data_IF_979486715462
#
_entry.id   IF_979486715462
#
_cell.length_a   1.000
_cell.length_b   1.000
_cell.length_c   1.000
_cell.angle_alpha   90.00
_cell.angle_beta   90.00
_cell.angle_gamma   90.00
#
_symmetry.space_group_name_H-M   'P 1'
#
loop_
_entity.id
_entity.type
_entity.pdbx_description
1 polymer ?
#
# COMPACT_ATOMS: atom_id res chain seq x y z
N UNK A 1 -2.83 -17.02 26.88
CA UNK A 1 -2.97 -16.95 25.69
C UNK A 1 -3.81 -15.07 25.38
N UNK A 2 -3.10 -14.30 25.07
CA UNK A 2 -3.29 -12.80 24.85
C UNK A 2 -4.92 -12.51 24.75
N UNK A 3 -5.10 -11.82 25.65
CA UNK A 3 -6.40 -11.11 24.79
C UNK A 3 -6.39 -10.19 23.93
N UNK A 4 -7.03 -10.73 22.91
CA UNK A 4 -7.31 -9.98 21.48
C UNK A 4 -8.40 -9.06 21.74
N UNK A 5 -8.04 -7.91 22.58
CA UNK A 5 -9.62 -6.87 22.26
C UNK A 5 -9.69 -6.57 21.56
N UNK A 6 -11.98 -6.55 21.51
CA UNK A 6 -12.51 -5.88 20.58
C UNK A 6 -12.12 -4.83 20.00
N UNK A 7 -11.61 -4.81 19.12
CA UNK A 7 -11.15 -3.89 17.97
C UNK A 7 -12.57 -3.26 17.13
N UNK A 8 -13.15 -2.18 17.61
CA UNK A 8 -14.11 -1.80 17.01
C UNK A 8 -14.44 -1.47 14.95
N UNK A 9 -15.36 -1.72 14.72
CA UNK A 9 -15.69 -1.73 13.56
C UNK A 9 -14.80 -0.98 12.07
N UNK A 10 -14.65 0.66 13.15
CA UNK A 10 -13.33 1.49 12.01
C UNK A 10 -12.44 1.35 11.96
N UNK A 11 -11.46 0.68 13.28
CA UNK A 11 -10.47 0.00 13.56
C UNK A 11 -10.21 -1.23 12.60
N UNK A 12 -11.16 -1.80 12.34
CA UNK A 12 -11.61 -2.91 11.25
C UNK A 12 -11.36 -2.86 10.05
N UNK A 13 -12.18 -1.81 9.77
CA UNK A 13 -12.10 -1.22 8.55
C UNK A 13 -10.65 -0.72 8.15
N UNK A 14 -10.37 0.13 8.56
CA UNK A 14 -9.23 0.97 8.97
C UNK A 14 -7.52 -0.21 8.43
N UNK A 15 -7.91 -0.99 9.55
CA UNK A 15 -7.02 -1.99 9.16
C UNK A 15 -7.07 -2.99 8.08
N UNK A 16 -8.17 -3.23 7.16
CA UNK A 16 -8.39 -4.04 6.11
C UNK A 16 -8.26 -2.93 5.18
N UNK A 17 -8.24 -1.35 4.98
CA UNK A 17 -7.94 -0.87 3.88
C UNK A 17 -6.28 -0.56 3.77
N UNK A 18 -5.85 -0.66 5.22
CA UNK A 18 -4.29 -0.75 5.05
C UNK A 18 -3.63 -1.60 4.72
N UNK A 19 -4.28 -3.03 5.00
CA UNK A 19 -4.07 -4.46 4.48
C UNK A 19 -4.53 -4.19 2.77
N UNK A 20 -4.91 -3.83 2.55
CA UNK A 20 -5.70 -3.61 0.87
C UNK A 20 -4.60 -2.84 0.14
N UNK A 21 -4.10 -1.27 0.58
CA UNK A 21 -3.36 -1.05 0.56
C UNK A 21 -1.68 -1.69 0.51
N UNK A 22 -1.37 -2.27 1.29
CA UNK A 22 -0.22 -3.00 1.55
C UNK A 22 0.14 -4.22 0.53
N UNK A 23 -1.31 -5.11 0.14
CA UNK A 23 -1.05 -5.39 -0.95
C UNK A 23 -0.95 -5.42 -2.15
N UNK A 24 -1.45 -4.17 -2.47
CA UNK A 24 -1.75 -3.79 -3.80
C UNK A 24 -0.04 -2.49 -3.89
N UNK A 25 0.31 -2.31 -2.83
CA UNK A 25 2.10 -1.66 -2.88
C UNK A 25 2.50 -3.12 -2.99
N UNK A 26 2.96 -4.19 -2.67
CA UNK A 26 3.32 -5.31 -2.84
C UNK A 26 3.44 -5.76 -4.32
N UNK A 27 2.14 -5.99 -4.97
CA UNK A 27 2.00 -6.23 -6.57
C UNK A 27 2.62 -5.27 -7.11
N UNK A 28 2.85 -4.22 -7.22
CA UNK A 28 3.30 -2.99 -7.82
C UNK A 28 4.99 -3.07 -7.79
N UNK A 29 5.34 -2.94 -6.27
CA UNK A 29 7.10 -3.75 -6.02
C UNK A 29 7.50 -4.58 -6.93
N UNK A 30 6.71 -5.97 -6.80
CA UNK A 30 7.10 -7.00 -7.41
C UNK A 30 7.07 -6.93 -8.78
N UNK A 31 6.10 -6.54 -9.63
CA UNK A 31 5.87 -6.23 -11.02
C UNK A 31 7.23 -5.14 -11.00
N UNK A 32 7.61 -4.25 -10.84
CA UNK A 32 8.32 -3.33 -11.06
C UNK A 32 9.87 -4.03 -11.17
N UNK A 33 9.98 -4.49 -9.59
CA UNK A 33 10.87 -5.12 -10.22
C UNK A 33 11.49 -6.39 -10.87
N UNK A 34 10.47 -7.33 -10.90
CA UNK A 34 10.54 -8.98 -12.14
C UNK A 34 10.37 -8.47 -13.57
N UNK A 35 9.86 -6.67 -13.92
CA UNK A 35 8.97 -7.20 -15.06
C UNK A 35 10.01 -5.50 -15.58
N UNK A 36 9.34 -4.55 -15.18
CA UNK A 36 10.12 -3.35 -15.69
C UNK A 36 11.35 -2.57 -15.62
N UNK A 37 12.31 -3.04 -14.05
CA UNK A 37 13.50 -2.70 -14.37
C UNK A 37 14.43 -3.53 -15.13
N UNK A 38 14.12 -4.54 -15.50
CA UNK A 38 14.36 -5.76 -16.42
C UNK A 38 14.57 -4.98 -17.88
N UNK A 39 13.23 -4.48 -18.23
CA UNK A 39 12.90 -3.88 -19.71
C UNK A 39 14.04 -2.45 -19.54
N UNK A 40 14.02 -1.67 -18.52
CA UNK A 40 14.86 -0.66 -18.67
C UNK A 40 16.73 -0.81 -18.67
N UNK A 41 16.93 -2.15 -17.94
CA UNK A 41 18.67 -2.60 -18.30
C UNK A 41 18.11 -2.80 -20.17
N UNK A 42 17.66 -3.86 -20.52
CA UNK A 42 17.88 -3.90 -21.92
C UNK A 42 17.15 -2.91 -22.86
N UNK A 43 16.29 -2.25 -22.70
CA UNK A 43 16.15 -0.76 -23.71
C UNK A 43 17.45 0.14 -23.41
N UNK A 44 18.03 0.31 -22.40
CA UNK A 44 19.61 0.92 -22.04
C UNK A 44 20.71 0.55 -23.08
N UNK A 45 20.56 -0.98 -23.51
CA UNK A 45 21.64 -1.42 -24.42
C UNK A 45 21.21 -1.05 -26.11
N UNK A 46 20.44 -0.54 -26.65
CA UNK A 46 19.98 -0.56 -28.02
C UNK A 46 19.47 1.35 -27.82
N UNK A 47 19.34 1.54 -29.24
CA UNK A 47 18.60 2.65 -29.43
C UNK A 47 17.21 3.31 -29.14
N UNK A 48 16.63 4.19 -29.05
CA UNK A 48 15.68 4.55 -29.25
C UNK A 48 15.40 5.47 -30.02
N UNK A 49 14.36 5.05 -30.71
CA UNK A 49 13.91 5.32 -32.01
C UNK A 49 12.37 5.72 -31.89
N UNK A 50 11.66 6.75 -32.32
CA UNK A 50 10.58 6.88 -32.57
C UNK A 50 10.13 6.49 -34.02
N UNK A 51 9.15 5.67 -34.03
CA UNK A 51 8.47 4.86 -35.08
C UNK A 51 7.65 6.14 -35.86
N UNK A 52 7.74 6.26 -37.30
CA UNK A 52 7.19 7.51 -37.82
C UNK A 52 5.80 7.38 -38.20
N UNK A 53 5.31 6.34 -37.98
CA UNK A 53 4.33 5.86 -38.40
C UNK A 53 3.01 6.03 -37.20
N UNK A 54 3.66 5.40 -36.06
CA UNK A 54 3.23 5.47 -34.65
C UNK A 54 3.18 6.23 -33.78
N UNK A 55 4.25 7.06 -34.32
CA UNK A 55 5.06 8.50 -33.29
C UNK A 55 5.38 7.47 -31.95
N UNK A 56 5.03 5.99 -31.62
CA UNK A 56 5.49 5.41 -30.41
C UNK A 56 7.12 5.40 -30.78
N UNK A 57 7.75 5.09 -29.12
CA UNK A 57 9.43 5.02 -28.75
C UNK A 57 9.38 3.59 -28.44
N UNK A 58 10.44 3.17 -30.03
CA UNK A 58 10.53 1.50 -29.99
C UNK A 58 12.16 1.60 -29.58
N UNK A 59 12.37 0.58 -29.50
CA UNK A 59 13.66 0.45 -28.47
C UNK A 59 14.54 -1.20 -29.23
N UNK A 60 15.67 -0.13 -30.51
CA UNK A 60 15.88 -1.29 -31.31
C UNK A 60 17.57 -1.15 -31.99
N UNK A 61 18.22 -1.59 -32.04
CA UNK A 61 19.32 -2.21 -32.36
C UNK A 61 19.90 -2.78 -33.69
N UNK A 62 20.61 -2.45 -34.97
CA UNK A 62 21.00 -3.36 -36.01
C UNK A 62 22.38 -3.25 -35.62
N UNK A 63 22.91 -4.77 -35.92
CA UNK A 63 24.33 -5.26 -35.73
C UNK A 63 24.52 -6.42 -36.68
N UNK A 64 24.98 -5.79 -37.89
CA UNK A 64 25.68 -6.91 -39.02
C UNK A 64 24.30 -6.91 -39.80
N UNK A 65 23.54 -8.10 -40.05
CA UNK A 65 22.53 -8.64 -40.41
C UNK A 65 21.41 -8.43 -39.52
N UNK A 66 21.56 -8.45 -38.20
CA UNK A 66 20.45 -8.54 -37.37
C UNK A 66 19.81 -7.57 -36.53
N UNK A 67 18.92 -7.76 -36.76
CA UNK A 67 17.93 -6.36 -35.74
C UNK A 67 17.83 -6.90 -34.47
N UNK A 68 18.40 -6.65 -33.57
CA UNK A 68 17.48 -6.66 -31.67
C UNK A 68 16.48 -5.31 -31.10
N UNK A 69 15.47 -5.74 -30.57
CA UNK A 69 14.33 -5.23 -30.40
C UNK A 69 14.02 -5.86 -29.07
N UNK A 70 13.40 -4.46 -28.44
CA UNK A 70 12.59 -4.47 -26.60
C UNK A 70 11.39 -4.36 -26.94
N UNK A 71 10.45 -4.99 -26.52
CA UNK A 71 9.15 -4.89 -26.34
C UNK A 71 9.01 -4.30 -24.80
N UNK A 72 8.06 -3.38 -24.39
CA UNK A 72 7.68 -2.98 -23.59
C UNK A 72 6.67 -3.92 -22.97
N UNK A 73 6.80 -4.13 -21.34
CA UNK A 73 5.76 -5.20 -21.11
C UNK A 73 4.20 -4.11 -20.40
N UNK A 74 3.57 -4.80 -20.54
CA UNK A 74 2.02 -3.92 -20.13
C UNK A 74 1.55 -3.82 -18.54
N UNK A 75 1.12 -2.45 -18.04
CA UNK A 75 0.84 -2.35 -16.89
C UNK A 75 0.42 -3.80 -16.33
N UNK A 76 1.72 -4.36 -15.06
CA UNK A 76 0.94 -5.49 -14.63
C UNK A 76 1.19 -6.52 -15.38
N UNK A 77 1.39 -6.50 -16.59
CA UNK A 77 1.75 -7.69 -17.44
C UNK A 77 3.05 -8.35 -17.61
N UNK A 78 2.95 -9.31 -18.21
CA UNK A 78 4.42 -10.25 -18.36
C UNK A 78 4.43 -10.38 -19.78
N UNK A 79 4.15 -9.59 -20.64
CA UNK A 79 4.05 -9.66 -22.33
C UNK A 79 5.19 -8.63 -22.55
N UNK A 80 5.86 -8.39 -21.97
CA UNK A 80 7.47 -7.75 -22.26
C UNK A 80 8.01 -8.81 -22.77
N UNK A 81 9.19 -8.36 -24.31
CA UNK A 81 9.99 -9.84 -24.81
C UNK A 81 11.58 -8.93 -25.34
N UNK A 82 12.11 -9.40 -25.60
CA UNK A 82 13.54 -9.09 -26.31
C UNK A 82 13.02 -10.14 -27.63
N UNK A 83 13.53 -9.86 -29.04
CA UNK A 83 13.68 -10.46 -30.17
C UNK A 83 14.67 -10.03 -31.14
N UNK A 84 15.54 -11.45 -31.55
CA UNK A 84 16.14 -11.10 -32.10
C UNK A 84 16.02 -11.30 -33.87
N UNK A 85 16.00 -11.03 -34.85
CA UNK A 85 15.94 -11.40 -36.04
C UNK A 85 16.33 -10.91 -37.06
N UNK A 86 17.10 -11.44 -38.68
CA UNK A 86 18.20 -11.09 -39.58
C UNK A 86 17.18 -9.98 -39.96
N UNK A 87 17.43 -8.44 -39.99
CA UNK A 87 17.27 -8.11 -41.09
C UNK A 87 17.00 -7.96 -42.70
N UNK A 88 15.91 -8.81 -43.23
CA UNK A 88 16.35 -8.63 -44.66
C UNK A 88 15.19 -7.91 -44.87
N UNK A 89 16.07 -6.95 -46.16
CA UNK A 89 15.53 -6.14 -46.63
C UNK A 89 14.68 -6.35 -48.17
N UNK A 90 13.36 -5.64 -48.51
CA UNK A 90 12.96 -6.16 -49.47
C UNK A 90 13.70 -5.55 -50.52
N UNK A 91 13.71 -6.71 -51.66
CA UNK A 91 14.42 -6.61 -53.04
C UNK A 91 13.52 -5.50 -53.46
N UNK A 92 14.20 -4.61 -54.19
CA UNK A 92 13.63 -3.17 -55.32
C UNK A 92 14.47 -3.27 -56.44
N UNK A 93 13.81 -3.88 -57.82
CA UNK A 93 14.01 -3.64 -59.24
C UNK A 93 15.31 -2.12 -59.32
N UNK A 94 15.97 -2.57 -60.50
CA UNK A 94 16.08 -1.21 -60.96
C UNK A 94 15.04 0.15 -61.41
N UNK A 95 13.85 -0.32 -61.31
CA UNK A 95 12.74 0.75 -61.68
C UNK A 95 12.33 1.46 -59.55
N UNK A 96 13.22 0.62 -58.63
CA UNK A 96 12.73 0.90 -57.54
C UNK A 96 11.00 0.55 -57.01
N UNK A 97 10.58 -0.40 -57.78
CA UNK A 97 9.79 -1.71 -57.66
C UNK A 97 10.21 -2.96 -56.79
N UNK A 98 9.39 -2.48 -55.42
CA UNK A 98 9.60 -3.89 -54.65
C UNK A 98 9.38 -5.32 -55.78
N UNK A 99 10.10 -6.24 -55.76
CA UNK A 99 10.09 -7.65 -56.96
C UNK A 99 10.61 -8.52 -55.81
N UNK A 100 10.34 -8.73 -54.43
CA UNK A 100 10.44 -9.66 -54.19
C UNK A 100 10.15 -9.96 -52.36
N UNK A 101 9.23 -10.64 -51.93
CA UNK A 101 9.34 -10.60 -50.35
C UNK A 101 10.15 -11.69 -49.87
N UNK A 102 10.47 -12.00 -48.64
CA UNK A 102 11.38 -13.04 -48.22
C UNK A 102 10.93 -14.10 -47.72
N UNK A 103 11.05 -15.42 -48.89
CA UNK A 103 10.57 -16.43 -48.84
C UNK A 103 10.28 -17.51 -47.21
N UNK A 104 11.04 -16.75 -46.61
CA UNK A 104 11.92 -17.61 -45.27
C UNK A 104 12.27 -15.98 -44.26
N UNK A 105 11.30 -16.22 -42.67
CA UNK A 105 11.40 -15.17 -41.73
C UNK A 105 11.67 -16.11 -40.80
N UNK A 106 13.03 -15.94 -40.04
CA UNK A 106 13.06 -16.77 -38.85
C UNK A 106 13.26 -15.54 -37.56
N UNK A 107 12.64 -15.16 -36.45
CA UNK A 107 12.61 -14.39 -35.12
C UNK A 107 12.65 -14.94 -34.00
N UNK A 108 14.05 -15.19 -33.26
CA UNK A 108 14.19 -15.30 -31.95
C UNK A 108 13.12 -14.52 -30.81
N UNK A 109 12.48 -14.77 -30.02
CA UNK A 109 11.72 -14.36 -29.03
C UNK A 109 12.37 -14.87 -28.21
N UNK A 110 12.37 -13.82 -27.16
CA UNK A 110 12.90 -13.88 -25.75
C UNK A 110 12.31 -13.65 -24.35
N UNK A 111 11.69 -14.09 -23.37
CA UNK A 111 10.70 -13.63 -22.52
C UNK A 111 11.33 -13.66 -20.90
N UNK A 112 12.41 -12.61 -20.79
CA UNK A 112 12.78 -12.92 -19.51
C UNK A 112 12.00 -13.08 -18.22
N UNK A 113 12.15 -14.07 -17.18
CA UNK A 113 11.72 -14.62 -15.78
C UNK A 113 12.54 -14.21 -14.87
N UNK A 114 11.86 -14.24 -14.11
CA UNK A 114 12.53 -13.57 -12.49
C UNK A 114 13.18 -15.23 -12.16
N UNK A 115 14.44 -14.77 -11.47
CA UNK A 115 15.79 -15.47 -11.33
C UNK A 115 16.29 -16.15 -12.25
N UNK A 116 17.14 -15.80 -13.44
CA UNK A 116 17.94 -15.95 -13.74
C UNK A 116 17.28 -17.22 -14.89
N UNK A 117 16.20 -16.90 -14.93
CA UNK A 117 15.26 -18.28 -16.26
C UNK A 117 14.97 -17.74 -17.22
N UNK A 118 15.21 -17.66 -18.83
CA UNK A 118 14.59 -17.24 -19.89
C UNK A 118 13.42 -18.29 -20.63
N UNK A 119 12.41 -17.90 -21.24
CA UNK A 119 11.73 -18.67 -22.03
C UNK A 119 11.95 -17.84 -23.34
N UNK A 120 12.17 -19.22 -24.23
CA UNK A 120 12.54 -18.70 -25.66
C UNK A 120 11.38 -19.47 -26.83
N UNK A 121 10.97 -18.52 -27.80
CA UNK A 121 10.10 -18.85 -28.28
C UNK A 121 10.74 -18.56 -29.97
N UNK A 122 10.63 -19.47 -31.16
CA UNK A 122 10.90 -19.11 -32.58
C UNK A 122 9.91 -18.74 -33.31
N UNK A 123 9.57 -17.55 -34.18
CA UNK A 123 8.59 -17.67 -34.96
C UNK A 123 9.09 -17.68 -36.69
N UNK A 124 8.72 -18.78 -37.43
CA UNK A 124 9.05 -18.98 -38.57
C UNK A 124 8.07 -18.93 -39.38
N UNK A 125 8.23 -17.85 -40.10
CA UNK A 125 7.37 -17.25 -41.35
C UNK A 125 7.73 -17.57 -42.88
N UNK A 126 7.20 -18.83 -43.64
CA UNK A 126 7.74 -18.65 -44.47
C UNK A 126 6.61 -18.60 -45.69
N UNK A 127 6.79 -17.84 -46.42
CA UNK A 127 5.70 -17.31 -47.18
C UNK A 127 5.29 -18.37 -48.57
N UNK A 128 6.64 -19.18 -48.94
CA UNK A 128 6.60 -19.85 -50.19
C UNK A 128 5.79 -21.93 -50.02
N UNK A 129 6.07 -21.64 -48.45
CA UNK A 129 5.55 -22.86 -47.65
C UNK A 129 3.97 -22.59 -47.31
N UNK A 130 3.79 -21.45 -47.41
CA UNK A 130 2.73 -21.03 -46.41
C UNK A 130 2.69 -21.27 -44.74
N UNK A 131 3.46 -21.23 -44.14
CA UNK A 131 4.18 -21.73 -43.15
C UNK A 131 4.08 -20.19 -42.12
N UNK A 132 3.47 -20.17 -41.10
CA UNK A 132 3.51 -19.09 -40.08
C UNK A 132 3.07 -19.81 -38.63
N UNK A 133 4.25 -19.62 -37.71
CA UNK A 133 4.20 -20.75 -36.57
C UNK A 133 5.33 -20.45 -35.28
N UNK A 134 4.78 -19.83 -34.31
CA UNK A 134 5.31 -20.15 -33.06
C UNK A 134 5.64 -21.29 -32.51
N UNK A 135 7.07 -21.24 -32.24
CA UNK A 135 7.77 -22.65 -31.86
C UNK A 135 8.17 -22.59 -30.59
N UNK A 136 8.12 -23.15 -29.32
CA UNK A 136 8.69 -22.50 -27.60
C UNK A 136 10.25 -23.87 -28.53
N UNK A 137 10.58 -22.80 -27.79
CA UNK A 137 12.33 -23.70 -27.68
C UNK A 137 13.09 -23.82 -26.03
N UNK A 138 13.64 -24.44 -25.61
CA UNK A 138 14.93 -24.39 -24.81
C UNK A 138 15.98 -23.62 -25.16
N UNK A 139 17.18 -23.48 -23.92
CA UNK A 139 18.21 -22.91 -23.95
C UNK A 139 19.33 -23.34 -25.08
N UNK A 140 18.79 -24.56 -25.33
CA UNK A 140 19.75 -25.34 -25.91
C UNK A 140 18.72 -25.99 -27.71
N UNK A 141 18.12 -25.45 -27.88
CA UNK A 141 17.38 -25.01 -29.07
C UNK A 141 16.46 -26.28 -28.80
N UNK A 142 16.37 -26.97 -28.05
CA UNK A 142 15.55 -27.95 -28.32
C UNK A 142 13.91 -27.57 -27.98
N UNK A 143 13.30 -28.32 -29.40
CA UNK A 143 11.68 -28.34 -29.19
C UNK A 143 11.04 -28.49 -28.03
N UNK A 144 10.05 -27.59 -27.24
CA UNK A 144 9.50 -27.94 -26.38
C UNK A 144 7.79 -27.87 -26.56
N UNK A 145 7.07 -29.42 -26.45
CA UNK A 145 6.25 -29.29 -27.49
C UNK A 145 4.79 -29.12 -26.44
N UNK A 146 4.07 -28.35 -27.05
CA UNK A 146 2.88 -27.62 -26.17
C UNK A 146 1.71 -29.46 -26.12
N UNK A 147 2.16 -29.95 -27.34
CA UNK A 147 1.27 -31.27 -26.94
C UNK A 147 1.82 -32.64 -27.51
N UNK A 148 2.08 -33.01 -26.23
CA UNK A 148 3.13 -34.78 -26.46
C UNK A 148 2.94 -35.59 -27.63
N UNK A 149 1.27 -35.88 -27.57
CA UNK A 149 0.97 -37.18 -28.37
C UNK A 149 0.94 -36.60 -29.80
N UNK A 150 1.48 -35.45 -30.66
CA UNK A 150 0.72 -35.48 -31.52
C UNK A 150 2.25 -35.37 -32.37
N UNK A 151 2.63 -36.65 -32.75
CA UNK A 151 4.26 -36.72 -33.11
C UNK A 151 4.71 -36.50 -34.57
N UNK A 152 3.26 -36.37 -35.43
CA UNK A 152 3.32 -36.12 -37.23
C UNK A 152 3.66 -34.48 -36.91
N UNK A 153 3.17 -33.40 -36.14
CA UNK A 153 3.20 -32.38 -35.70
C UNK A 153 4.87 -32.11 -35.13
N UNK A 154 4.97 -32.81 -33.72
CA UNK A 154 6.48 -32.61 -33.30
C UNK A 154 7.59 -32.88 -34.20
N UNK A 155 7.63 -33.89 -34.95
CA UNK A 155 8.68 -34.52 -35.89
C UNK A 155 8.90 -33.06 -37.09
N UNK A 156 7.91 -32.74 -37.62
CA UNK A 156 7.57 -31.39 -38.16
C UNK A 156 8.43 -30.08 -37.78
N UNK A 157 8.19 -29.76 -36.58
CA UNK A 157 8.76 -29.13 -35.85
C UNK A 157 10.47 -28.96 -35.71
N UNK A 158 10.58 -30.01 -35.44
CA UNK A 158 12.25 -30.29 -35.47
C UNK A 158 12.91 -30.23 -36.44
N UNK A 159 12.36 -31.13 -37.55
CA UNK A 159 12.94 -30.61 -38.87
C UNK A 159 12.97 -28.64 -39.42
N UNK A 160 12.06 -28.24 -38.68
CA UNK A 160 12.10 -26.80 -39.22
C UNK A 160 12.57 -26.47 -38.45
N UNK A 161 13.30 -26.51 -37.06
CA UNK A 161 14.30 -26.58 -36.08
C UNK A 161 15.70 -27.03 -36.57
N UNK A 162 15.84 -27.52 -37.30
CA UNK A 162 16.96 -28.43 -37.57
C UNK A 162 17.58 -27.67 -39.12
N UNK A 163 16.65 -27.57 -39.69
CA UNK A 163 16.86 -26.78 -41.05
C UNK A 163 17.11 -25.05 -41.15
N UNK A 164 17.69 -24.49 -39.78
CA UNK A 164 17.18 -23.32 -39.24
C UNK A 164 18.22 -23.03 -38.25
N UNK A 165 18.90 -24.00 -38.27
CA UNK A 165 19.88 -24.44 -36.32
C UNK A 165 20.70 -23.26 -36.50
N UNK A 166 21.69 -22.88 -37.23
CA UNK A 166 22.71 -22.02 -37.52
C UNK A 166 22.05 -20.72 -37.35
N UNK A 167 21.00 -20.02 -37.61
CA UNK A 167 20.09 -18.80 -37.84
C UNK A 167 20.09 -18.33 -36.43
N UNK A 168 19.37 -19.63 -35.79
CA UNK A 168 18.46 -19.61 -34.23
C UNK A 168 19.88 -19.46 -33.15
N UNK A 169 21.13 -20.03 -33.88
CA UNK A 169 21.75 -20.40 -32.65
C UNK A 169 22.94 -18.86 -32.58
N UNK A 170 23.11 -18.29 -33.80
CA UNK A 170 23.53 -16.87 -33.91
C UNK A 170 22.49 -15.83 -33.28
N UNK A 171 21.14 -16.39 -33.30
CA UNK A 171 20.44 -15.15 -32.51
C UNK A 171 20.52 -15.29 -31.34
N UNK A 172 20.37 -16.61 -30.73
CA UNK A 172 21.36 -16.78 -29.24
C UNK A 172 22.21 -16.49 -28.78
N UNK A 173 23.55 -16.49 -29.13
CA UNK A 173 24.65 -15.98 -29.26
C UNK A 173 24.71 -14.64 -29.24
N UNK A 174 24.19 -14.06 -30.35
CA UNK A 174 23.93 -12.34 -30.14
C UNK A 174 23.00 -11.95 -29.28
N UNK A 175 21.98 -12.68 -29.11
CA UNK A 175 21.28 -12.05 -27.63
C UNK A 175 22.12 -12.51 -26.33
N UNK A 176 23.06 -12.99 -26.27
CA UNK A 176 23.16 -13.52 -25.42
C UNK A 176 24.90 -12.07 -25.03
N UNK A 177 25.30 -12.10 -26.13
CA UNK A 177 26.69 -11.12 -26.21
C UNK A 177 26.02 -9.63 -25.93
N UNK A 178 24.63 -9.42 -26.42
CA UNK A 178 24.50 -8.06 -26.21
C UNK A 178 23.50 -7.62 -24.67
N UNK A 179 22.87 -8.65 -24.17
CA UNK A 179 21.75 -8.48 -23.17
C UNK A 179 22.42 -9.08 -21.70
N UNK A 180 23.36 -9.85 -22.17
CA UNK A 180 24.22 -10.59 -20.92
C UNK A 180 22.92 -11.44 -20.62
N UNK A 181 22.62 -12.73 -21.07
CA UNK A 181 21.02 -13.44 -20.89
C UNK A 181 21.34 -14.61 -19.69
N UNK A 182 23.04 -14.73 -18.78
CA UNK A 182 23.28 -16.32 -18.48
C UNK A 182 23.41 -15.24 -17.14
N UNK A 183 22.74 -14.48 -16.68
CA UNK A 183 22.69 -14.34 -15.17
C UNK A 183 22.35 -12.65 -14.99
N UNK A 184 21.24 -12.29 -14.46
CA UNK A 184 20.93 -10.83 -13.85
C UNK A 184 21.44 -10.28 -15.15
N UNK A 185 20.44 -9.37 -15.77
CA UNK A 185 20.19 -8.56 -16.56
C UNK A 185 19.98 -7.30 -15.06
N UNK A 186 21.57 -7.06 -14.88
CA UNK A 186 21.95 -6.21 -14.10
C UNK A 186 20.73 -5.20 -12.86
N UNK A 187 20.29 -5.95 -11.91
CA UNK A 187 18.91 -4.78 -11.18
C UNK A 187 19.77 -4.04 -11.40
N UNK A 188 21.01 -3.45 -11.13
CA UNK A 188 21.75 -2.06 -11.14
C UNK A 188 21.30 -1.37 -12.39
N UNK A 189 22.04 -2.34 -13.36
CA UNK A 189 21.76 -1.58 -14.80
C UNK A 189 20.82 -1.24 -14.95
N UNK A 190 19.61 -1.87 -14.74
CA UNK A 190 17.91 -1.63 -15.09
C UNK A 190 17.88 -0.26 -13.97
N UNK A 191 18.24 -0.56 -13.14
CA UNK A 191 17.95 0.89 -12.06
C UNK A 191 18.87 2.35 -12.53
N UNK A 192 20.09 2.12 -12.70
CA UNK A 192 20.44 3.06 -13.35
C UNK A 192 20.24 3.48 -14.38
N UNK A 193 19.49 3.25 -15.88
CA UNK A 193 18.66 3.02 -16.49
C UNK A 193 17.69 3.84 -16.57
N UNK A 194 16.87 3.01 -15.58
CA UNK A 194 15.70 3.87 -14.91
C UNK A 194 16.01 4.58 -14.08
N UNK A 195 17.22 5.78 -12.78
CA UNK A 195 17.38 6.66 -12.55
C UNK A 195 17.88 7.46 -13.63
N UNK A 196 18.49 7.35 -15.30
CA UNK A 196 18.68 7.89 -16.11
C UNK A 196 17.31 8.50 -16.93
N UNK A 197 16.74 7.66 -17.29
CA UNK A 197 15.79 7.83 -18.05
C UNK A 197 14.51 8.49 -17.56
N UNK A 198 14.45 8.36 -16.59
CA UNK A 198 13.57 8.77 -15.38
C UNK A 198 13.88 10.05 -15.49
N UNK A 199 13.29 11.18 -16.15
CA UNK A 199 13.09 12.66 -15.84
C UNK A 199 12.78 12.41 -14.02
N UNK A 200 13.19 12.27 -12.91
CA UNK A 200 13.19 12.62 -11.79
C UNK A 200 11.95 13.06 -11.41
N UNK A 201 11.56 14.12 -11.81
CA UNK A 201 9.99 14.53 -11.86
C UNK A 201 8.75 13.59 -11.54
N UNK A 202 8.81 12.38 -12.56
CA UNK A 202 7.55 11.19 -12.11
C UNK A 202 7.42 10.85 -11.04
N UNK A 203 8.04 9.80 -10.31
CA UNK A 203 8.83 9.60 -8.81
C UNK A 203 8.96 10.32 -8.26
N UNK A 204 9.45 11.93 -8.26
CA UNK A 204 9.27 12.80 -7.41
C UNK A 204 7.86 13.21 -6.97
N UNK A 205 6.97 13.28 -8.18
CA UNK A 205 5.80 13.44 -8.38
C UNK A 205 4.74 12.88 -7.68
N UNK A 206 4.88 11.35 -7.78
CA UNK A 206 4.39 10.34 -6.99
C UNK A 206 4.47 10.29 -5.15
N UNK A 207 5.60 10.56 -4.80
CA UNK A 207 6.13 10.73 -3.40
C UNK A 207 5.96 12.26 -3.16
N UNK A 208 6.08 13.56 -3.91
CA UNK A 208 5.43 14.60 -3.44
C UNK A 208 3.68 14.35 -3.16
N UNK A 209 3.07 13.49 -4.21
CA UNK A 209 1.59 13.63 -3.69
C UNK A 209 1.23 12.88 -2.78
N UNK A 210 2.22 11.95 -2.48
CA UNK A 210 1.75 10.57 -1.20
C UNK A 210 2.02 11.33 0.33
N UNK A 211 3.28 12.68 -0.12
CA UNK A 211 3.71 13.37 1.28
C UNK A 211 2.44 14.32 1.26
N UNK A 212 1.76 15.22 -0.17
CA UNK A 212 1.05 16.04 0.11
C UNK A 212 -0.46 15.78 1.08
N UNK A 213 -1.05 14.30 0.14
CA UNK A 213 -1.91 13.48 0.83
C UNK A 213 -1.71 13.44 2.84
N UNK A 214 -0.20 13.10 2.69
CA UNK A 214 -0.17 12.76 4.16
C UNK A 214 -0.06 14.05 5.29
N UNK A 215 0.34 14.85 4.47
CA UNK A 215 0.05 16.43 5.06
C UNK A 215 -1.14 16.97 5.18
N UNK A 216 -1.86 16.69 4.39
CA UNK A 216 -3.43 17.35 3.83
C UNK A 216 -4.33 16.42 5.44
N UNK A 217 -4.22 15.05 5.41
CA UNK A 217 -4.74 14.06 6.97
C UNK A 217 -3.79 14.52 7.85
N UNK A 218 -2.91 14.95 8.23
CA UNK A 218 -2.19 15.53 9.45
C UNK A 218 -2.61 17.07 9.52
N UNK A 219 -2.61 17.60 8.61
CA UNK A 219 -4.00 19.21 8.61
C UNK A 219 -4.98 18.98 8.83
N UNK A 220 -5.36 17.96 8.53
CA UNK A 220 -6.98 18.01 8.69
C UNK A 220 -7.23 17.83 10.28
N UNK A 221 -6.16 16.48 10.72
CA UNK A 221 -6.23 16.01 11.93
C UNK A 221 -6.07 17.02 12.81
N UNK A 222 -5.21 17.78 12.95
CA UNK A 222 -4.43 19.31 13.59
C UNK A 222 -5.85 19.81 13.71
N UNK A 223 -6.01 20.76 12.76
CA UNK A 223 -7.37 21.37 12.34
C UNK A 223 -8.17 20.60 13.40
N UNK A 224 -8.78 19.70 13.14
CA UNK A 224 -10.29 19.03 14.23
C UNK A 224 -9.78 18.91 15.11
N UNK A 225 -8.58 18.38 15.51
CA UNK A 225 -7.97 18.53 17.31
C UNK A 225 -8.38 20.06 17.77
N UNK A 226 -7.63 21.06 17.09
CA UNK A 226 -7.56 22.10 17.52
C UNK A 226 -8.55 22.83 17.85
N UNK A 227 -9.40 22.82 17.09
CA UNK A 227 -10.68 23.41 16.92
C UNK A 227 -11.73 23.11 17.97
N UNK A 228 -11.71 21.21 18.07
CA UNK A 228 -12.30 20.69 19.42
C UNK A 228 -11.64 21.28 21.03
N UNK A 229 -10.46 20.98 20.80
CA UNK A 229 -9.67 21.86 22.09
C UNK A 229 -10.16 22.87 22.15
N UNK A 230 -9.92 24.16 21.43
CA UNK A 230 -9.93 25.14 21.60
C UNK A 230 -11.40 25.65 22.06
N UNK A 231 -12.40 25.12 21.67
CA UNK A 231 -13.45 24.92 22.28
C UNK A 231 -14.28 24.63 23.69
N UNK A 232 -13.21 23.39 24.26
CA UNK A 232 -13.06 23.19 25.73
C UNK A 232 -12.19 24.17 26.37
N UNK A 233 -11.40 24.86 25.84
CA UNK A 233 -10.32 25.79 26.50
C UNK A 233 -11.04 27.10 26.65
N UNK A 234 -11.74 27.31 25.63
CA UNK A 234 -12.54 28.77 25.92
C UNK A 234 -13.42 29.12 26.81
N UNK A 235 -13.32 28.33 27.80
CA UNK A 235 -14.47 28.82 29.45
C UNK A 235 -13.33 28.18 30.74
N UNK A 236 -12.41 27.50 30.55
CA UNK A 236 -11.32 27.67 31.29
C UNK A 236 -10.25 28.33 31.27
N UNK A 237 -9.40 28.68 32.22
CA UNK A 237 -8.44 29.43 32.67
C UNK A 237 -7.23 28.83 32.17
N UNK A 238 -6.12 29.30 31.85
CA UNK A 238 -4.33 28.89 32.13
C UNK A 238 -3.94 28.82 32.59
N UNK A 239 -3.41 27.62 33.10
CA UNK A 239 -2.60 27.61 34.19
C UNK A 239 -1.09 26.89 33.46
N UNK A 240 -0.02 27.13 34.23
CA UNK A 240 1.45 26.74 34.28
C UNK A 240 1.65 25.96 34.98
N UNK A 241 1.80 24.59 34.90
CA UNK A 241 2.27 23.28 36.25
C UNK A 241 3.67 23.29 36.26
N UNK A 242 4.25 23.34 37.30
CA UNK A 242 5.99 23.04 37.47
C UNK A 242 6.62 22.39 36.75
N UNK A 243 5.79 21.63 35.72
CA UNK A 243 6.75 20.24 34.71
C UNK A 243 6.22 20.89 33.30
N UNK A 244 5.85 22.49 33.00
CA UNK A 244 5.72 23.07 32.00
C UNK A 244 4.52 22.82 31.43
N UNK A 245 4.17 21.56 31.70
CA UNK A 245 2.78 21.55 30.99
C UNK A 245 1.50 22.40 31.03
N UNK A 246 1.02 22.97 29.52
CA UNK A 246 -0.42 23.94 29.48
C UNK A 246 -1.46 22.92 29.90
N UNK A 247 -1.79 23.04 31.24
CA UNK A 247 -3.40 22.57 31.58
C UNK A 247 -4.30 23.75 31.90
N UNK A 248 -5.64 23.78 31.50
CA UNK A 248 -6.40 24.61 31.42
C UNK A 248 -7.29 24.33 32.54
N UNK A 249 -7.63 24.95 33.34
CA UNK A 249 -8.27 24.91 34.97
C UNK A 249 -9.46 25.18 34.93
N UNK A 250 -10.12 25.24 35.37
CA UNK A 250 -11.21 26.46 36.16
C UNK A 250 -12.20 25.66 37.51
N UNK A 251 -12.15 26.28 38.42
CA UNK A 251 -12.87 25.90 40.00
C UNK A 251 -14.82 26.47 39.74
N UNK A 252 -15.50 25.34 40.05
CA UNK A 252 -17.21 25.72 39.37
C UNK A 252 -17.72 24.89 40.80
N UNK A 253 -18.67 25.97 41.84
CA UNK A 253 -19.30 25.02 43.11
C UNK A 253 -17.99 23.80 43.43
N UNK A 254 -17.01 24.02 43.79
CA UNK A 254 -15.98 23.12 45.08
C UNK A 254 -15.41 21.94 43.47
N UNK A 255 -15.86 22.11 42.45
CA UNK A 255 -14.89 21.04 41.58
C UNK A 255 -14.12 21.78 40.91
N UNK A 256 -13.01 21.17 40.90
CA UNK A 256 -12.03 21.03 39.36
C UNK A 256 -12.37 20.84 38.38
N UNK A 257 -12.27 21.25 36.59
CA UNK A 257 -12.05 20.86 35.69
C UNK A 257 -11.02 21.15 34.62
N UNK A 258 -10.73 20.44 34.24
CA UNK A 258 -9.35 20.27 33.53
C UNK A 258 -9.29 19.75 32.18
N UNK A 259 -8.67 20.47 31.10
CA UNK A 259 -8.69 19.79 30.16
C UNK A 259 -7.26 19.44 29.31
N UNK A 260 -6.30 18.62 29.40
CA UNK A 260 -5.62 18.38 28.32
C UNK A 260 -5.66 18.57 27.01
N UNK A 261 -4.44 18.95 26.35
CA UNK A 261 -3.94 19.14 24.75
C UNK A 261 -4.09 17.37 24.18
N UNK A 262 -4.64 16.85 23.43
CA UNK A 262 -4.73 15.72 22.83
C UNK A 262 -3.56 15.68 22.16
N UNK A 263 -3.22 14.40 22.46
CA UNK A 263 -1.62 13.66 21.83
C UNK A 263 -2.14 13.16 20.68
N UNK A 264 -1.13 13.32 19.36
CA UNK A 264 -0.78 13.02 17.87
C UNK A 264 -1.70 11.85 17.89
N UNK A 265 -2.60 11.69 17.17
CA UNK A 265 -3.68 10.59 16.27
C UNK A 265 -4.33 10.40 17.69
N UNK A 266 -4.63 10.73 18.79
CA UNK A 266 -5.06 10.33 19.71
C UNK A 266 -6.44 11.37 19.83
N UNK A 267 -7.84 10.84 19.63
CA UNK A 267 -9.12 12.08 19.04
C UNK A 267 -9.99 11.94 20.39
N UNK A 268 -9.35 11.81 21.35
CA UNK A 268 -9.58 12.38 23.09
C UNK A 268 -8.65 13.43 23.69
N UNK A 269 -9.46 14.44 23.81
CA UNK A 269 -8.89 15.46 25.10
C UNK A 269 -9.19 14.58 26.14
N UNK A 270 -8.35 14.83 27.17
CA UNK A 270 -9.08 14.81 28.42
C UNK A 270 -9.34 15.59 29.28
N UNK A 271 -10.42 15.02 29.22
CA UNK A 271 -11.69 16.47 30.40
C UNK A 271 -11.25 15.65 31.65
N UNK A 272 -11.07 16.34 32.67
CA UNK A 272 -11.14 15.63 34.13
C UNK A 272 -11.97 16.50 34.89
N UNK A 273 -12.95 16.14 35.75
CA UNK A 273 -13.34 17.01 36.94
C UNK A 273 -12.85 16.30 38.12
N UNK A 274 -12.70 16.59 39.36
CA UNK A 274 -12.12 16.58 40.42
C UNK A 274 -12.80 17.02 41.47
N UNK A 275 -12.77 16.28 42.61
CA UNK A 275 -13.43 17.23 44.00
C UNK A 275 -12.43 16.86 44.98
N UNK A 276 -11.57 17.74 45.22
CA UNK A 276 -10.36 17.99 46.60
C UNK A 276 -11.18 18.83 47.49
N UNK A 277 -12.92 18.54 47.69
CA UNK A 277 -13.44 18.30 48.92
C UNK A 277 -13.43 17.24 49.90
N UNK A 278 -12.49 17.32 50.98
CA UNK A 278 -12.45 16.06 52.55
C UNK A 278 -11.97 14.45 52.34
N UNK A 279 -10.91 14.42 52.07
CA UNK A 279 -10.20 13.23 51.90
C UNK A 279 -10.79 12.38 51.17
N UNK A 280 -10.83 13.14 49.69
CA UNK A 280 -11.67 11.52 48.71
C UNK A 280 -11.18 12.74 47.13
N UNK A 281 -10.27 11.54 47.05
CA UNK A 281 -9.91 11.98 45.48
C UNK A 281 -10.86 11.40 44.34
N UNK A 282 -12.01 11.87 44.09
CA UNK A 282 -12.59 11.36 43.13
C UNK A 282 -12.23 12.33 41.36
N UNK A 283 -11.95 11.91 40.98
CA UNK A 283 -11.92 11.94 39.26
C UNK A 283 -12.57 11.51 38.26
N UNK A 284 -13.13 12.19 37.50
CA UNK A 284 -14.09 11.63 36.49
C UNK A 284 -13.39 12.44 35.16
N UNK A 285 -13.07 11.18 34.55
CA UNK A 285 -12.13 11.23 32.95
C UNK A 285 -13.30 11.34 31.66
N UNK A 286 -13.52 12.47 31.17
CA UNK A 286 -14.73 12.42 30.03
C UNK A 286 -13.72 12.04 28.94
N UNK A 287 -14.23 11.12 27.83
CA UNK A 287 -13.14 10.76 26.86
C UNK A 287 -14.59 11.25 25.60
N UNK A 288 -14.52 12.39 25.02
CA UNK A 288 -14.82 12.94 24.14
C UNK A 288 -14.60 12.09 22.82
N UNK A 289 -15.39 10.99 22.27
CA UNK A 289 -14.95 10.25 21.16
C UNK A 289 -15.71 11.01 20.00
N UNK A 290 -15.70 11.03 19.31
CA UNK A 290 -16.31 11.46 17.19
C UNK A 290 -17.76 10.59 17.50
N UNK A 291 -17.98 9.03 18.45
CA UNK A 291 -19.41 8.70 18.47
C UNK A 291 -20.25 9.47 19.42
N UNK A 292 -21.16 9.05 19.11
CA UNK A 292 -22.52 9.37 20.09
C UNK A 292 -22.34 9.53 21.38
N UNK A 293 -21.83 8.12 21.31
CA UNK A 293 -21.73 7.40 22.93
C UNK A 293 -20.66 7.61 24.03
N UNK A 294 -20.72 8.74 25.33
CA UNK A 294 -19.94 9.23 25.70
C UNK A 294 -19.62 8.29 26.41
N UNK A 295 -18.24 8.17 26.58
CA UNK A 295 -17.48 7.35 27.74
C UNK A 295 -16.85 8.20 29.10
N UNK A 296 -17.84 7.84 30.14
CA UNK A 296 -17.06 8.03 31.42
C UNK A 296 -16.01 6.98 32.21
N UNK A 297 -15.47 7.30 32.75
CA UNK A 297 -14.08 6.77 33.75
C UNK A 297 -14.16 7.37 35.24
N UNK A 298 -14.31 6.74 36.15
CA UNK A 298 -13.97 7.33 37.36
C UNK A 298 -13.32 6.91 37.89
N UNK A 299 -12.36 7.35 38.54
CA UNK A 299 -11.06 6.78 39.34
C UNK A 299 -11.36 7.20 40.63
N UNK A 300 -11.01 6.48 41.55
CA UNK A 300 -11.49 7.06 43.39
C UNK A 300 -9.77 6.41 44.03
N UNK A 301 -8.71 7.90 44.12
CA UNK A 301 -8.08 7.68 44.82
C UNK A 301 -8.33 7.54 46.53
N UNK A 302 -8.52 6.97 47.33
CA UNK A 302 -7.88 6.65 48.50
C UNK A 302 -6.82 7.60 49.02
N UNK A 303 -6.93 8.02 50.11
CA UNK A 303 -5.75 8.28 50.79
C UNK A 303 -4.65 7.41 51.25
N UNK A 304 -3.90 7.24 51.26
CA UNK A 304 -2.87 5.85 51.49
C UNK A 304 -2.67 5.09 50.99
N UNK A 305 -1.80 4.65 50.04
CA UNK A 305 -0.55 3.45 49.46
C UNK A 305 -1.59 2.75 48.08
N UNK A 306 -3.27 2.58 48.42
CA UNK A 306 -3.84 1.63 46.63
C UNK A 306 -3.83 2.76 45.38
N UNK A 307 -3.54 1.43 44.33
CA UNK A 307 -3.61 2.00 43.33
C UNK A 307 -4.72 2.24 43.15
N UNK A 308 -4.74 3.84 42.13
CA UNK A 308 -6.42 4.22 41.90
C UNK A 308 -7.57 3.13 41.53
N UNK A 309 -8.65 3.06 41.76
CA UNK A 309 -9.45 1.65 41.84
C UNK A 309 -10.39 2.50 40.43
N UNK A 310 -10.22 1.94 39.17
CA UNK A 310 -10.67 2.54 37.78
C UNK A 310 -11.84 1.77 37.36
N UNK A 311 -13.32 2.58 37.42
CA UNK A 311 -14.37 2.01 37.23
C UNK A 311 -15.21 2.59 35.41
N UNK A 312 -15.09 1.65 34.20
CA UNK A 312 -15.46 2.44 33.12
C UNK A 312 -17.09 2.49 33.28
N UNK A 313 -17.88 4.08 33.14
CA UNK A 313 -19.03 4.06 32.95
C UNK A 313 -19.50 3.74 31.43
N UNK A 314 -20.05 3.28 31.03
CA UNK A 314 -20.24 3.04 29.62
C UNK A 314 -21.57 3.26 29.64
N UNK A 315 -22.60 3.86 30.29
CA UNK A 315 -24.17 4.28 30.47
C UNK A 315 -24.36 5.34 30.87
N UNK A 316 -25.70 6.12 29.49
CA UNK A 316 -26.00 7.28 30.75
C UNK A 316 -26.76 7.30 31.78
N UNK A 317 -26.27 8.08 32.76
CA UNK A 317 -26.58 8.05 34.03
C UNK A 317 -27.82 9.26 34.37
N UNK A 318 -29.01 8.92 33.46
CA UNK A 318 -30.29 9.03 33.74
C UNK A 318 -30.99 8.00 35.20
N UNK A 319 -30.47 8.17 36.50
CA UNK A 319 -30.93 7.52 37.40
C UNK A 319 -32.14 7.88 37.85
N UNK A 320 -33.53 6.90 37.39
CA UNK A 320 -34.42 6.50 37.40
C UNK A 320 -34.48 5.45 38.80
N UNK A 321 -35.27 5.85 39.86
CA UNK A 321 -34.71 5.11 41.00
C UNK A 321 -35.85 3.91 41.36
N UNK A 322 -36.49 3.45 40.27
CA UNK A 322 -37.10 2.34 40.12
C UNK A 322 -36.65 1.39 39.45
N UNK A 323 -35.51 1.49 38.93
CA UNK A 323 -34.67 0.47 37.73
C UNK A 323 -33.73 -0.41 38.83
N UNK A 324 -33.31 -0.31 40.35
CA UNK A 324 -32.48 -1.43 41.32
C UNK A 324 -33.25 -2.41 40.96
N UNK A 325 -34.52 -2.36 40.96
CA UNK A 325 -35.74 -3.75 41.19
C UNK A 325 -35.47 -4.74 39.89
N UNK A 326 -34.73 -4.13 39.07
CA UNK A 326 -35.01 -4.83 37.66
C UNK A 326 -33.84 -5.77 36.87
N UNK A 327 -32.67 -5.39 37.35
CA UNK A 327 -31.65 -5.83 37.23
C UNK A 327 -30.86 -7.11 38.05
N UNK A 328 -31.42 -7.72 38.51
CA UNK A 328 -30.54 -8.58 39.48
C UNK A 328 -30.06 -10.05 38.96
N UNK A 329 -30.59 -10.08 37.36
CA UNK A 329 -30.18 -11.27 36.98
C UNK A 329 -28.97 -10.85 36.18
N UNK A 330 -27.98 -11.52 36.48
CA UNK A 330 -26.50 -11.86 35.75
C UNK A 330 -25.68 -10.61 35.38
N UNK A 331 -25.11 -10.51 36.66
CA UNK A 331 -23.62 -9.21 36.69
C UNK A 331 -22.50 -9.95 37.10
N UNK A 332 -21.50 -9.68 36.42
CA UNK A 332 -20.14 -10.00 36.71
C UNK A 332 -19.57 -9.34 37.98
N UNK A 333 -18.47 -10.18 38.06
CA UNK A 333 -18.13 -10.01 40.09
C UNK A 333 -17.65 -8.14 39.76
N UNK A 334 -16.80 -7.80 38.43
CA UNK A 334 -16.53 -6.59 38.48
C UNK A 334 -17.28 -5.45 37.97
N UNK A 335 -18.30 -5.93 37.46
CA UNK A 335 -19.94 -4.90 37.05
C UNK A 335 -20.74 -4.61 38.42
N UNK A 336 -20.73 -5.48 39.48
CA UNK A 336 -21.52 -5.46 40.31
C UNK A 336 -20.85 -4.67 41.40
N UNK A 337 -19.11 -4.09 41.64
CA UNK A 337 -18.38 -3.87 42.12
C UNK A 337 -18.39 -1.97 42.02
N UNK A 338 -17.89 -2.12 40.42
CA UNK A 338 -18.50 -1.00 39.54
C UNK A 338 -19.58 -0.62 40.39
N UNK A 339 -20.66 -0.78 40.20
CA UNK A 339 -22.04 -0.16 40.20
C UNK A 339 -22.31 0.19 41.75
N UNK A 340 -21.62 -0.82 42.85
CA UNK A 340 -21.88 -0.20 43.94
C UNK A 340 -20.70 0.94 44.43
N UNK A 341 -19.39 1.61 43.58
CA UNK A 341 -18.65 2.47 44.05
C UNK A 341 -19.42 3.70 43.45
N UNK A 342 -20.66 3.17 41.67
CA UNK A 342 -21.04 4.42 41.16
C UNK A 342 -22.11 4.56 42.02
N UNK A 343 -23.17 3.88 42.81
CA UNK A 343 -23.96 4.18 43.90
C UNK A 343 -23.55 4.70 44.76
N UNK A 344 -22.36 4.56 45.64
CA UNK A 344 -21.77 5.00 46.76
C UNK A 344 -21.20 6.27 46.46
N UNK A 345 -20.65 6.67 45.66
CA UNK A 345 -20.87 8.42 45.22
C UNK A 345 -20.87 8.97 44.06
N UNK A 346 -22.50 8.45 44.27
CA UNK A 346 -23.70 8.97 43.42
C UNK A 346 -23.95 10.54 43.59
N UNK A 347 -24.18 10.75 44.29
CA UNK A 347 -24.07 12.04 44.79
C UNK A 347 -23.09 13.02 44.74
N UNK A 348 -22.33 12.77 44.39
CA UNK A 348 -20.70 13.74 44.25
C UNK A 348 -20.55 13.54 42.60
N UNK A 349 -20.55 12.37 41.92
CA UNK A 349 -20.36 12.07 40.66
C UNK A 349 -21.10 12.55 39.84
N UNK A 350 -22.89 12.95 40.16
CA UNK A 350 -23.94 13.29 39.56
C UNK A 350 -23.72 15.18 39.28
N UNK A 351 -23.02 15.89 40.08
CA UNK A 351 -23.24 17.25 40.08
C UNK A 351 -21.80 17.06 38.92
N UNK A 352 -21.14 16.61 39.49
CA UNK A 352 -19.81 16.77 38.02
C UNK A 352 -20.36 16.14 36.47
N UNK A 353 -20.96 15.61 36.64
CA UNK A 353 -21.72 15.32 35.05
C UNK A 353 -22.14 16.51 34.60
N UNK A 354 -22.94 16.88 35.52
CA UNK A 354 -23.98 17.74 35.00
C UNK A 354 -23.60 19.25 34.79
N UNK A 355 -22.31 19.41 36.16
CA UNK A 355 -21.23 20.43 35.78
C UNK A 355 -20.68 20.69 33.96
N UNK A 356 -20.37 19.58 34.12
CA UNK A 356 -19.41 18.73 32.80
C UNK A 356 -20.13 19.07 31.64
N UNK A 357 -21.51 18.81 31.56
CA UNK A 357 -22.66 18.78 30.39
C UNK A 357 -22.63 20.38 30.41
N UNK A 358 -22.86 21.01 31.51
CA UNK A 358 -23.10 22.97 31.45
C UNK A 358 -21.81 23.46 30.93
N UNK A 359 -20.79 23.19 31.20
CA UNK A 359 -19.63 23.63 30.62
C UNK A 359 -19.22 23.50 29.44
N UNK A 360 -19.66 22.02 28.88
CA UNK A 360 -18.98 21.65 27.74
C UNK A 360 -20.06 21.26 26.73
N UNK A 361 -20.93 21.97 26.97
CA UNK A 361 -22.81 21.65 26.38
C UNK A 361 -22.62 22.05 24.58
N UNK A 362 -21.77 22.76 24.17
CA UNK A 362 -21.30 23.24 22.84
C UNK A 362 -20.59 21.94 22.13
N UNK A 363 -19.75 20.90 22.51
CA UNK A 363 -18.73 20.60 22.28
C UNK A 363 -18.88 18.99 22.74
N UNK A 364 -19.91 18.44 23.32
CA UNK A 364 -20.61 16.92 23.96
C UNK A 364 -21.62 16.75 23.41
#
# INVERSE_FOLDING_TARGET
>A
MKKLKNITAAKKLTALAITIAIVFASINLFWIVTQWLPYYGYAGMVEKKIDEYTNEVRYSKKIGQYGYRVSKPNYLGYNGFLSVGKSYGVYYDENGKAVGDIGLSVILFIWPQWADNCEYGIFVNDFSRSISLRIHIDENINHLPGNPDNTEYNERIKGLIEENYDTIKEQMEGARALWGLNGTGDIWTGLKAFINDITLKHVLTVFAAAAALFAIINLFWLIFALLHFRNYTKKLEKFFNENEAKVYQKTVNGFLYEAQRPKYLRYGCLLSVSNDNAGLNLTLHIYSGLKRSKQYTVFVGKEQNGAPERVPITRDIEYDKTRGARMAAEKTVSESRGEELIDKYFTEIKPMIYGARNLWEFVL
#
